data_IF_506132043151
#
_entry.id   IF_506132043151
#
_cell.length_a   1.000
_cell.length_b   1.000
_cell.length_c   1.000
_cell.angle_alpha   90.00
_cell.angle_beta   90.00
_cell.angle_gamma   90.00
#
_symmetry.space_group_name_H-M   'P 1'
#
loop_
_entity.id
_entity.type
_entity.pdbx_description
1 polymer ?
#
# COMPACT_ATOMS: atom_id res chain seq x y z
N UNK A 1 -2.65 25.37 -2.56
CA UNK A 1 -1.73 23.97 -3.41
C UNK A 1 -1.50 24.24 -4.99
N UNK A 2 -2.44 25.12 -5.99
CA UNK A 2 -2.21 25.01 -7.22
C UNK A 2 -1.57 26.51 -7.50
N UNK A 3 -1.49 27.48 -6.88
CA UNK A 3 -0.48 28.70 -6.96
C UNK A 3 0.97 28.13 -7.11
N UNK A 4 1.57 27.22 -5.84
CA UNK A 4 2.62 26.83 -5.83
C UNK A 4 3.24 25.78 -6.88
N UNK A 5 2.28 24.97 -7.63
CA UNK A 5 2.96 24.30 -8.73
C UNK A 5 3.10 24.80 -9.66
N UNK A 6 2.60 25.93 -10.17
CA UNK A 6 2.81 26.71 -11.94
C UNK A 6 4.18 27.47 -11.16
N UNK A 7 4.17 28.27 -9.91
CA UNK A 7 5.78 28.88 -9.65
C UNK A 7 6.95 27.82 -10.11
N UNK A 8 6.69 26.62 -9.42
CA UNK A 8 7.70 26.02 -9.25
C UNK A 8 7.60 24.75 -10.64
N UNK A 9 6.97 24.92 -11.74
CA UNK A 9 7.66 24.59 -13.17
C UNK A 9 8.13 26.19 -13.46
N UNK A 10 7.21 27.30 -13.11
CA UNK A 10 8.15 28.32 -14.11
C UNK A 10 9.57 28.35 -13.49
N UNK A 11 9.76 28.63 -12.27
CA UNK A 11 11.61 28.53 -12.06
C UNK A 11 12.47 27.32 -12.76
N UNK A 12 11.43 26.26 -12.37
CA UNK A 12 12.42 24.92 -13.69
C UNK A 12 12.42 25.67 -15.04
N UNK A 13 11.68 26.31 -15.60
CA UNK A 13 11.64 27.26 -16.96
C UNK A 13 12.64 28.12 -17.47
N UNK A 14 13.09 29.56 -16.16
CA UNK A 14 13.81 30.14 -15.70
C UNK A 14 14.97 30.18 -15.60
N UNK A 15 15.12 28.29 -15.05
CA UNK A 15 16.95 27.99 -14.67
C UNK A 15 17.53 27.65 -16.31
N UNK A 16 18.73 27.96 -16.25
CA UNK A 16 19.60 27.62 -17.09
C UNK A 16 19.95 25.68 -17.22
N UNK A 17 19.87 25.46 -18.13
CA UNK A 17 20.34 23.81 -18.07
C UNK A 17 21.14 23.24 -17.39
N UNK A 18 22.22 23.82 -17.50
CA UNK A 18 23.63 23.76 -16.76
C UNK A 18 23.33 23.44 -15.37
N UNK A 19 23.22 24.55 -15.41
CA UNK A 19 22.56 25.11 -13.45
C UNK A 19 21.78 23.74 -13.45
N UNK A 20 20.78 23.89 -13.57
CA UNK A 20 19.82 22.38 -13.29
C UNK A 20 20.81 21.04 -13.32
N UNK A 21 21.57 20.58 -14.53
CA UNK A 21 22.13 19.90 -14.69
C UNK A 21 23.41 19.63 -13.13
N UNK A 22 23.73 20.43 -13.17
CA UNK A 22 25.11 20.71 -11.89
C UNK A 22 23.90 19.73 -10.76
N UNK A 23 23.13 20.08 -10.14
CA UNK A 23 21.92 20.24 -9.60
C UNK A 23 21.41 18.86 -9.62
N UNK A 24 21.63 17.89 -10.55
CA UNK A 24 21.05 16.35 -10.88
C UNK A 24 22.56 15.51 -10.72
N UNK A 25 23.64 16.24 -10.73
CA UNK A 25 24.85 15.81 -10.47
C UNK A 25 25.76 15.93 -8.88
N UNK A 26 25.08 16.77 -8.67
CA UNK A 26 25.34 16.68 -7.14
C UNK A 26 24.48 15.71 -6.15
N UNK A 27 23.01 15.68 -6.63
CA UNK A 27 22.24 14.76 -6.05
C UNK A 27 22.57 13.02 -6.42
N UNK A 28 23.65 12.96 -7.60
CA UNK A 28 23.78 11.54 -8.01
C UNK A 28 24.98 11.39 -6.83
N UNK A 29 25.97 12.03 -6.48
CA UNK A 29 26.87 12.43 -6.01
C UNK A 29 26.44 11.61 -4.65
N UNK A 30 25.58 12.44 -3.72
CA UNK A 30 24.90 12.46 -2.78
C UNK A 30 24.37 10.74 -2.51
N UNK A 31 23.21 10.72 -3.47
CA UNK A 31 22.46 9.23 -3.63
C UNK A 31 22.70 8.06 -3.92
N UNK A 32 24.16 8.29 -5.14
CA UNK A 32 24.91 7.31 -5.76
C UNK A 32 23.92 7.10 -6.87
N UNK A 33 22.56 7.15 -7.11
CA UNK A 33 21.82 6.98 -8.05
C UNK A 33 21.04 8.79 -8.66
N UNK A 34 20.34 8.40 -9.61
CA UNK A 34 19.35 9.98 -10.77
C UNK A 34 17.86 9.39 -10.49
N UNK A 35 17.47 8.46 -8.85
CA UNK A 35 16.15 8.26 -8.87
C UNK A 35 15.87 9.62 -7.81
N UNK A 36 15.49 10.87 -8.69
CA UNK A 36 14.83 11.89 -7.98
C UNK A 36 13.52 11.57 -7.36
N UNK A 37 13.06 12.27 -6.11
CA UNK A 37 11.73 12.24 -6.06
C UNK A 37 10.76 13.33 -6.88
N UNK A 38 9.47 13.16 -7.42
CA UNK A 38 9.00 14.05 -8.07
C UNK A 38 8.87 15.47 -7.75
N UNK A 39 8.86 15.57 -6.24
CA UNK A 39 8.76 16.92 -4.90
C UNK A 39 10.29 17.21 -4.55
N UNK A 40 11.30 16.53 -5.20
CA UNK A 40 12.34 16.72 -4.26
C UNK A 40 12.61 18.36 -4.66
N UNK A 41 12.77 19.09 -3.61
CA UNK A 41 14.03 20.38 -3.88
C UNK A 41 15.30 20.22 -3.58
N UNK A 42 15.73 20.85 -3.97
CA UNK A 42 17.83 20.86 -3.73
C UNK A 42 17.78 22.07 -2.25
N UNK A 43 18.52 21.92 -1.65
CA UNK A 43 19.42 23.04 -0.60
C UNK A 43 18.88 24.52 -1.05
N UNK A 44 19.03 24.87 -1.79
CA UNK A 44 18.58 26.50 -2.88
C UNK A 44 18.01 26.34 -2.90
N UNK A 45 16.18 25.33 -2.84
CA UNK A 45 15.01 25.63 -3.53
C UNK A 45 14.76 25.28 -4.97
N UNK A 46 15.84 24.96 -5.54
CA UNK A 46 15.50 24.44 -7.23
C UNK A 46 14.78 23.27 -7.44
N UNK A 47 13.55 23.20 -8.01
CA UNK A 47 12.78 22.07 -7.66
C UNK A 47 13.04 21.12 -8.88
N UNK A 48 14.01 20.43 -8.35
CA UNK A 48 14.69 19.09 -9.20
C UNK A 48 13.86 18.26 -9.93
N UNK A 49 13.42 17.37 -9.02
CA UNK A 49 12.20 16.78 -9.32
C UNK A 49 11.24 17.19 -10.27
N UNK A 50 10.95 18.12 -10.68
CA UNK A 50 9.65 18.63 -11.91
C UNK A 50 10.93 19.09 -12.71
N UNK A 51 12.12 19.58 -12.61
CA UNK A 51 12.52 19.46 -13.71
C UNK A 51 13.00 18.35 -14.62
N UNK A 52 13.40 17.41 -13.73
CA UNK A 52 13.35 16.16 -13.88
C UNK A 52 12.19 15.57 -15.12
N UNK A 53 10.77 15.56 -14.58
CA UNK A 53 9.74 15.51 -15.27
C UNK A 53 9.49 16.42 -17.00
N UNK A 54 9.90 17.26 -17.27
CA UNK A 54 9.96 18.28 -18.08
C UNK A 54 11.09 17.46 -18.93
N UNK A 55 12.33 17.37 -18.31
CA UNK A 55 13.29 17.17 -19.21
C UNK A 55 13.18 15.82 -19.64
N UNK A 56 12.05 14.48 -19.35
CA UNK A 56 11.68 13.17 -20.36
C UNK A 56 11.18 13.94 -20.94
N UNK A 57 9.97 14.57 -21.05
CA UNK A 57 9.19 14.72 -21.83
C UNK A 57 9.94 16.00 -23.11
N UNK A 58 10.55 16.73 -22.70
CA UNK A 58 11.63 17.33 -23.64
C UNK A 58 12.49 16.35 -24.27
N UNK A 59 12.75 15.34 -23.77
CA UNK A 59 13.16 14.10 -24.92
C UNK A 59 12.74 13.29 -25.68
N UNK A 60 11.06 13.16 -25.20
CA UNK A 60 10.35 12.78 -26.18
C UNK A 60 9.90 13.21 -27.32
N UNK A 61 9.48 14.85 -26.90
CA UNK A 61 9.27 15.73 -27.94
C UNK A 61 10.39 16.13 -28.76
N UNK A 62 11.67 15.58 -29.06
CA UNK A 62 12.86 15.87 -29.66
C UNK A 62 13.23 17.12 -29.52
N UNK A 63 13.12 18.05 -28.41
CA UNK A 63 13.83 19.39 -27.91
C UNK A 63 15.04 18.89 -27.05
N UNK A 64 15.33 18.15 -27.17
CA UNK A 64 17.33 17.98 -25.96
C UNK A 64 18.06 17.74 -27.28
N UNK A 65 19.28 18.78 -26.99
CA UNK A 65 20.47 18.38 -27.95
C UNK A 65 20.76 17.04 -27.55
N UNK A 66 21.87 16.72 -29.06
CA UNK A 66 22.55 15.33 -28.97
C UNK A 66 23.82 15.36 -27.69
N UNK A 67 24.08 16.57 -27.37
CA UNK A 67 25.23 17.05 -26.71
C UNK A 67 24.56 16.81 -25.36
N UNK A 68 23.39 17.19 -24.92
CA UNK A 68 22.06 16.59 -23.72
C UNK A 68 22.08 15.61 -23.25
N UNK A 69 21.66 14.87 -24.24
CA UNK A 69 21.16 13.71 -23.66
C UNK A 69 22.70 13.02 -23.61
N UNK A 70 23.92 13.36 -24.35
CA UNK A 70 25.06 12.65 -23.76
C UNK A 70 25.53 12.68 -22.33
N UNK A 71 25.34 13.99 -21.84
CA UNK A 71 26.13 14.25 -20.59
C UNK A 71 24.65 13.75 -19.44
N UNK A 72 23.96 13.83 -19.84
CA UNK A 72 22.43 12.75 -18.89
C UNK A 72 22.79 11.59 -18.86
N UNK A 73 23.38 11.10 -20.17
CA UNK A 73 23.93 9.29 -20.30
C UNK A 73 25.39 8.87 -19.29
N UNK A 74 26.13 10.14 -19.80
CA UNK A 74 26.94 10.42 -19.15
C UNK A 74 26.77 9.76 -17.63
N UNK A 75 26.01 10.30 -16.87
CA UNK A 75 25.35 10.48 -15.53
C UNK A 75 24.59 8.94 -15.29
N UNK A 76 24.65 8.07 -15.78
CA UNK A 76 23.74 7.31 -15.83
C UNK A 76 22.27 7.74 -15.56
N UNK A 77 21.90 8.75 -16.02
CA UNK A 77 20.62 9.30 -15.90
C UNK A 77 19.57 8.12 -16.13
N UNK A 78 18.43 7.63 -15.54
CA UNK A 78 16.85 6.44 -15.56
C UNK A 78 16.24 7.33 -16.09
N UNK A 79 15.83 7.30 -17.51
CA UNK A 79 14.92 7.95 -18.25
C UNK A 79 13.71 7.19 -18.04
N UNK A 80 13.18 5.65 -17.97
CA UNK A 80 12.04 5.61 -17.05
C UNK A 80 12.28 5.21 -15.59
N UNK A 81 12.36 6.21 -14.48
CA UNK A 81 12.62 5.44 -13.67
C UNK A 81 11.32 4.38 -12.66
N UNK A 82 10.47 3.96 -13.61
CA UNK A 82 9.33 3.22 -12.88
C UNK A 82 9.80 1.72 -12.31
N UNK A 83 10.68 1.55 -13.21
CA UNK A 83 10.79 -0.16 -13.01
C UNK A 83 12.20 0.15 -11.69
N UNK A 84 13.03 0.71 -11.96
CA UNK A 84 14.37 1.16 -10.55
C UNK A 84 13.24 1.71 -9.06
N UNK A 85 12.29 2.73 -9.36
CA UNK A 85 11.61 2.06 -8.17
C UNK A 85 11.04 1.54 -7.79
N UNK A 86 10.06 0.83 -8.88
CA UNK A 86 9.57 -0.54 -8.58
C UNK A 86 10.09 -1.48 -7.30
N UNK A 87 11.30 -1.86 -8.12
CA UNK A 87 12.11 -2.55 -7.45
C UNK A 87 12.97 -2.17 -5.99
N UNK A 88 13.12 -1.09 -5.78
CA UNK A 88 13.26 -0.17 -4.44
C UNK A 88 12.10 -0.56 -3.93
N UNK A 89 10.75 -0.24 -4.02
CA UNK A 89 10.04 -0.53 -2.98
C UNK A 89 10.22 -1.78 -2.80
N UNK A 90 10.22 -3.04 -3.44
CA UNK A 90 9.93 -4.65 -3.55
C UNK A 90 11.18 -4.79 -2.80
N UNK A 91 12.66 -4.40 -2.81
CA UNK A 91 13.35 -4.81 -2.01
C UNK A 91 13.00 -4.10 -0.70
N UNK A 92 12.51 -2.95 -0.16
CA UNK A 92 12.04 -2.66 0.90
C UNK A 92 11.51 -3.01 1.92
N UNK A 93 10.02 -3.79 1.20
CA UNK A 93 9.27 -4.71 1.16
C UNK A 93 9.56 -6.23 1.78
N UNK A 94 10.82 -6.55 0.80
CA UNK A 94 11.53 -7.73 1.15
C UNK A 94 11.91 -7.40 2.59
N UNK A 95 12.69 -6.88 3.19
CA UNK A 95 12.95 -6.79 4.30
C UNK A 95 12.13 -6.27 5.50
N UNK A 96 11.34 -5.61 5.08
CA UNK A 96 9.76 -5.28 6.04
C UNK A 96 9.41 -6.51 6.71
N UNK A 97 9.07 -7.82 5.47
CA UNK A 97 8.46 -8.61 5.74
C UNK A 97 9.45 -9.87 7.12
N UNK A 98 10.95 -9.88 6.20
CA UNK A 98 11.75 -10.64 7.10
C UNK A 98 11.47 -9.84 8.70
N UNK A 99 11.73 -8.46 8.96
CA UNK A 99 11.59 -8.11 9.98
C UNK A 99 10.32 -8.78 11.20
N UNK A 100 8.88 -7.32 10.21
CA UNK A 100 8.16 -8.16 10.75
C UNK A 100 6.87 -9.46 10.94
N UNK A 101 7.62 -10.13 10.00
CA UNK A 101 6.62 -11.63 9.99
C UNK A 101 5.41 -11.39 8.60
N UNK A 102 5.41 -10.66 8.16
CA UNK A 102 3.90 -10.08 7.41
C UNK A 102 4.23 -9.22 5.88
N UNK A 103 2.84 -8.94 5.45
CA UNK A 103 3.02 -7.59 4.69
C UNK A 103 2.50 -6.65 4.72
N UNK A 104 1.94 -6.25 5.78
CA UNK A 104 0.81 -5.67 6.32
C UNK A 104 1.75 -4.54 6.84
N UNK A 105 2.57 -3.20 5.99
CA UNK A 105 2.84 -2.09 5.91
C UNK A 105 1.76 -1.20 6.02
N UNK A 106 2.13 -0.34 7.65
CA UNK A 106 1.50 0.67 7.64
C UNK A 106 1.50 1.90 6.96
N UNK A 107 0.28 2.39 6.57
CA UNK A 107 0.07 3.59 5.38
C UNK A 107 1.29 4.56 5.76
N UNK A 108 1.81 4.88 6.70
CA UNK A 108 2.45 6.35 6.97
C UNK A 108 3.69 5.44 7.13
N UNK A 109 4.11 4.35 7.27
CA UNK A 109 5.65 3.47 7.93
C UNK A 109 6.64 4.07 6.68
N UNK A 110 7.77 4.54 7.20
CA UNK A 110 9.19 5.01 6.88
C UNK A 110 10.22 4.21 7.23
N UNK A 111 11.05 3.34 6.22
CA UNK A 111 12.04 2.95 6.63
C UNK A 111 13.21 3.69 7.56
N UNK A 112 13.76 2.45 8.21
CA UNK A 112 14.35 3.25 9.25
C UNK A 112 15.59 3.89 9.07
N UNK A 113 15.90 3.52 7.81
CA UNK A 113 17.44 3.95 7.46
C UNK A 113 17.04 5.27 6.29
N UNK A 114 16.35 4.92 5.25
CA UNK A 114 16.25 5.88 4.41
C UNK A 114 15.30 6.77 4.48
N UNK A 115 14.49 6.23 5.69
CA UNK A 115 12.85 7.29 5.21
C UNK A 115 12.16 6.82 4.26
N UNK A 116 12.26 5.92 3.47
CA UNK A 116 11.92 5.69 2.12
C UNK A 116 9.86 5.05 2.67
N UNK A 117 9.73 6.15 2.05
CA UNK A 117 7.99 5.95 2.39
C UNK A 117 7.44 4.59 1.97
N UNK A 118 7.38 3.39 2.71
CA UNK A 118 7.13 2.05 2.04
C UNK A 118 5.82 2.22 2.37
N UNK A 119 4.99 2.56 2.97
CA UNK A 119 3.58 2.66 3.10
C UNK A 119 2.88 3.33 1.90
N UNK A 120 3.17 4.36 1.78
CA UNK A 120 3.03 4.69 0.40
C UNK A 120 3.15 4.03 -1.01
N UNK A 121 4.42 3.18 -1.36
CA UNK A 121 4.52 2.30 -2.37
C UNK A 121 3.77 1.06 -1.87
N UNK A 122 3.91 0.93 -0.83
CA UNK A 122 2.63 -0.72 -0.47
C UNK A 122 1.00 -0.23 -0.97
N UNK A 123 0.29 0.68 -0.90
CA UNK A 123 -0.50 1.63 -0.97
C UNK A 123 -0.61 1.20 -2.02
N UNK A 124 -0.01 1.89 -2.92
CA UNK A 124 0.15 2.04 -4.39
C UNK A 124 -0.08 1.13 -5.67
N UNK A 125 0.52 -0.08 -4.63
CA UNK A 125 0.18 -1.62 -5.46
C UNK A 125 -1.11 -2.39 -5.64
N UNK A 126 -1.71 -1.72 -4.63
CA UNK A 126 -2.99 -1.92 -4.05
C UNK A 126 -4.23 -1.67 -5.13
N UNK A 127 -3.72 0.16 -5.36
CA UNK A 127 -4.17 1.42 -6.42
C UNK A 127 -4.63 0.52 -7.13
N UNK A 128 -3.72 -0.05 -8.03
CA UNK A 128 -3.40 -0.71 -9.75
C UNK A 128 -4.92 -1.14 -9.81
N UNK A 129 -5.70 -0.11 -10.40
CA UNK A 129 -6.65 -0.85 -11.20
C UNK A 129 -6.42 -1.98 -12.07
N UNK A 130 -6.95 -2.70 -12.29
CA UNK A 130 -6.93 -3.75 -13.82
C UNK A 130 -5.55 -4.79 -14.27
N UNK A 131 -5.01 -4.52 -15.64
CA UNK A 131 -4.33 -5.20 -15.76
C UNK A 131 -2.78 -4.81 -14.86
N UNK A 132 -2.39 -5.59 -14.00
CA UNK A 132 -1.05 -5.72 -13.23
C UNK A 132 -0.23 -6.37 -13.45
N UNK A 133 1.09 -5.86 -13.83
CA UNK A 133 1.99 -6.51 -14.59
C UNK A 133 2.28 -8.37 -14.31
N UNK A 134 2.31 -9.25 -14.97
CA UNK A 134 2.06 -10.57 -14.21
C UNK A 134 2.87 -10.98 -13.23
N UNK A 135 4.30 -10.14 -13.67
CA UNK A 135 5.96 -10.66 -13.25
C UNK A 135 5.75 -9.92 -12.17
N UNK A 136 5.69 -8.70 -11.58
CA UNK A 136 5.88 -8.24 -10.33
C UNK A 136 3.92 -8.60 -9.68
N UNK A 137 3.40 -9.16 -9.99
CA UNK A 137 2.37 -9.35 -8.99
C UNK A 137 2.42 -10.95 -9.14
N UNK A 138 3.71 -12.17 -9.65
CA UNK A 138 4.58 -13.55 -9.13
C UNK A 138 5.25 -13.05 -7.60
N UNK A 139 6.45 -11.99 -8.17
CA UNK A 139 6.76 -11.39 -7.13
C UNK A 139 6.54 -11.36 -5.76
N UNK A 140 5.44 -10.22 -5.77
CA UNK A 140 4.47 -9.91 -4.73
C UNK A 140 3.98 -11.08 -3.59
N UNK A 141 3.53 -12.00 -4.67
CA UNK A 141 3.06 -13.42 -3.70
C UNK A 141 3.84 -14.15 -2.84
N UNK A 142 4.80 -14.28 -3.44
CA UNK A 142 6.20 -14.57 -2.83
C UNK A 142 6.44 -13.85 -1.83
N UNK A 143 5.98 -12.59 -1.62
CA UNK A 143 6.27 -12.02 -0.09
C UNK A 143 4.66 -12.41 0.38
N UNK A 144 3.77 -12.90 0.36
CA UNK A 144 2.03 -13.01 0.46
C UNK A 144 1.30 -11.44 0.51
N UNK A 145 1.89 -10.75 -0.17
CA UNK A 145 1.69 -9.85 0.09
C UNK A 145 0.06 -9.46 -0.23
N UNK A 146 -0.35 -8.80 0.73
CA UNK A 146 -1.94 -8.73 0.75
C UNK A 146 -2.74 -7.84 0.34
N UNK A 147 -3.17 -8.10 -1.03
CA UNK A 147 -4.08 -6.96 -1.77
C UNK A 147 -5.30 -6.44 -1.28
N UNK A 148 -6.16 -7.24 -0.60
CA UNK A 148 -6.90 -6.23 0.36
C UNK A 148 -6.88 -6.82 1.66
N UNK A 149 -6.79 -5.48 2.32
CA UNK A 149 -6.77 -5.52 4.07
C UNK A 149 -8.40 -5.90 4.58
N UNK A 150 -9.09 -5.31 3.63
CA UNK A 150 -10.48 -5.35 4.29
C UNK A 150 -11.15 -7.28 4.49
N UNK A 151 -10.77 -7.80 3.33
CA UNK A 151 -10.96 -9.29 3.29
C UNK A 151 -9.52 -9.65 3.88
N UNK A 152 -8.17 -9.50 4.03
CA UNK A 152 -7.76 -10.21 5.01
C UNK A 152 -7.98 -9.95 6.55
N UNK A 153 -8.67 -8.46 6.85
CA UNK A 153 -8.95 -8.59 8.47
C UNK A 153 -10.40 -9.23 8.35
N UNK A 154 -10.74 -9.41 8.05
CA UNK A 154 -12.39 -10.11 7.83
C UNK A 154 -11.99 -11.52 8.19
N UNK A 155 -11.41 -12.04 7.67
CA UNK A 155 -10.48 -13.42 7.38
C UNK A 155 -9.58 -13.71 8.38
N UNK A 156 -9.21 -12.83 8.82
CA UNK A 156 -8.30 -13.40 10.49
C UNK A 156 -9.21 -13.20 11.52
N UNK A 157 -10.00 -12.40 11.30
CA UNK A 157 -10.77 -12.18 12.92
C UNK A 157 -12.31 -13.39 12.32
N UNK A 158 -12.45 -13.87 11.41
CA UNK A 158 -13.51 -15.97 11.07
C UNK A 158 -12.00 -16.47 11.27
N UNK A 159 -11.55 -16.69 11.23
CA UNK A 159 -10.05 -17.42 12.21
C UNK A 159 -10.30 -17.83 13.24
N UNK A 160 -9.95 -16.62 13.93
CA UNK A 160 -10.11 -15.92 15.55
C UNK A 160 -11.36 -16.82 15.93
N UNK A 161 -12.35 -16.26 15.53
CA UNK A 161 -13.42 -17.07 16.28
C UNK A 161 -13.91 -18.47 15.61
N UNK A 162 -13.36 -19.06 14.96
CA UNK A 162 -12.83 -20.44 14.58
C UNK A 162 -12.01 -21.06 15.57
N UNK A 163 -11.09 -20.54 16.52
CA UNK A 163 -10.24 -20.91 17.43
C UNK A 163 -11.47 -21.29 18.56
N UNK A 164 -11.74 -19.37 19.00
CA UNK A 164 -12.59 -19.27 20.08
C UNK A 164 -13.85 -20.40 20.22
N UNK A 165 -13.90 -21.01 18.69
CA UNK A 165 -15.10 -22.21 19.28
C UNK A 165 -14.54 -23.30 19.37
N UNK A 166 -13.49 -23.57 19.02
CA UNK A 166 -12.94 -24.64 19.38
C UNK A 166 -12.11 -25.11 20.57
N UNK A 167 -12.15 -23.96 21.48
CA UNK A 167 -11.81 -24.10 22.86
C UNK A 167 -12.95 -23.47 23.85
N UNK A 168 -13.92 -22.88 23.33
CA UNK A 168 -14.89 -22.48 24.12
C UNK A 168 -16.81 -23.56 23.54
N UNK A 169 -16.12 -24.12 22.65
CA UNK A 169 -17.33 -25.14 21.85
C UNK A 169 -18.84 -24.32 21.69
N UNK A 170 -18.52 -22.99 21.26
CA UNK A 170 -19.93 -21.83 21.05
C UNK A 170 -19.12 -20.81 20.22
N UNK A 171 -20.00 -19.69 20.09
CA UNK A 171 -19.83 -18.37 19.22
C UNK A 171 -20.18 -17.25 20.15
N UNK A 172 -20.28 -17.68 21.18
CA UNK A 172 -20.74 -16.59 22.57
C UNK A 172 -19.50 -15.71 23.29
N UNK A 173 -18.70 -15.27 22.02
CA UNK A 173 -17.99 -13.57 22.17
C UNK A 173 -17.96 -12.89 23.26
N UNK A 174 -17.70 -12.51 24.48
CA UNK A 174 -17.45 -11.46 24.94
C UNK A 174 -17.04 -9.95 24.36
N UNK A 175 -18.11 -8.76 24.61
CA UNK A 175 -17.99 -8.11 23.97
C UNK A 175 -16.55 -7.08 23.89
N UNK A 176 -15.47 -7.58 25.05
CA UNK A 176 -14.42 -6.90 25.47
C UNK A 176 -13.58 -7.48 25.63
N UNK A 177 -13.97 -9.30 24.37
CA UNK A 177 -12.56 -10.11 24.37
C UNK A 177 -11.53 -9.82 23.12
N UNK A 178 -10.24 -9.80 23.42
CA UNK A 178 -9.22 -9.37 23.09
C UNK A 178 -8.46 -10.43 22.86
N UNK A 179 -7.99 -11.21 21.54
CA UNK A 179 -6.94 -12.01 21.34
C UNK A 179 -6.07 -12.06 21.78
N UNK A 180 -4.88 -12.99 22.11
CA UNK A 180 -3.60 -12.93 22.23
C UNK A 180 -3.17 -11.97 21.32
N UNK A 181 -3.25 -11.75 19.68
CA UNK A 181 -2.72 -10.60 18.69
C UNK A 181 -3.15 -9.58 18.94
N UNK A 182 -3.82 -9.20 20.22
CA UNK A 182 -4.61 -7.51 19.95
C UNK A 182 -5.93 -7.85 19.20
N UNK A 183 -6.70 -8.61 18.87
CA UNK A 183 -7.84 -8.85 17.90
C UNK A 183 -8.44 -8.10 18.83
N UNK A 184 -9.49 -7.39 18.96
CA UNK A 184 -11.06 -7.42 19.55
C UNK A 184 -12.38 -7.70 19.01
N UNK A 185 -11.95 -9.30 19.34
CA UNK A 185 -12.84 -10.34 18.49
C UNK A 185 -14.47 -9.87 18.84
N UNK A 186 -14.43 -9.59 20.07
CA UNK A 186 -15.45 -9.50 20.54
C UNK A 186 -16.59 -7.91 20.08
N UNK A 187 -15.65 -7.16 19.44
CA UNK A 187 -16.66 -6.12 19.26
C UNK A 187 -16.61 -6.32 17.72
N UNK A 188 -15.65 -7.09 16.93
CA UNK A 188 -16.02 -7.26 15.29
C UNK A 188 -16.73 -8.48 15.33
N UNK A 189 -17.35 -9.40 16.35
CA UNK A 189 -18.69 -10.20 16.69
C UNK A 189 -19.80 -9.36 16.37
N UNK A 190 -19.60 -8.22 17.35
CA UNK A 190 -21.04 -7.93 17.34
C UNK A 190 -21.13 -6.93 16.32
N UNK A 191 -20.46 -6.53 15.74
CA UNK A 191 -20.29 -5.86 14.34
C UNK A 191 -21.26 -6.82 13.52
N UNK A 192 -20.60 -7.75 12.99
CA UNK A 192 -21.65 -8.90 12.56
C UNK A 192 -23.15 -8.83 12.53
N UNK A 193 -23.31 -9.01 13.79
CA UNK A 193 -24.46 -9.33 14.13
C UNK A 193 -25.51 -7.32 13.59
N UNK A 194 -24.92 -6.20 13.84
CA UNK A 194 -25.39 -5.16 13.36
C UNK A 194 -25.35 -4.96 11.66
N UNK A 195 -24.41 -5.39 11.54
CA UNK A 195 -24.13 -5.83 9.77
C UNK A 195 -25.12 -6.50 8.95
N UNK A 196 -25.59 -7.68 9.55
CA UNK A 196 -27.03 -8.28 9.14
C UNK A 196 -28.41 -7.46 9.39
N UNK A 197 -28.22 -7.07 10.86
CA UNK A 197 -29.53 -5.94 11.36
C UNK A 197 -30.02 -5.06 9.90
N UNK A 198 -28.65 -4.47 9.76
CA UNK A 198 -28.94 -3.24 8.61
C UNK A 198 -28.72 -3.66 7.05
N UNK A 199 -28.75 -5.30 6.63
CA UNK A 199 -28.30 -6.01 5.39
C UNK A 199 -27.42 -5.23 4.75
N UNK A 200 -25.63 -4.84 5.79
CA UNK A 200 -24.84 -4.37 5.10
C UNK A 200 -23.80 -5.77 5.43
N UNK A 201 -23.79 -6.71 6.04
CA UNK A 201 -23.30 -8.20 5.74
C UNK A 201 -24.03 -8.80 4.40
N UNK A 202 -22.40 -9.10 3.54
CA UNK A 202 -22.87 -9.86 2.39
C UNK A 202 -23.04 -11.54 2.88
N UNK A 203 -24.00 -11.86 1.37
CA UNK A 203 -24.53 -13.29 1.45
C UNK A 203 -23.06 -14.38 1.54
N UNK A 204 -22.23 -14.48 1.28
CA UNK A 204 -21.18 -15.07 1.27
C UNK A 204 -20.50 -15.56 3.03
N UNK A 205 -20.32 -13.79 3.41
CA UNK A 205 -19.63 -13.75 4.81
C UNK A 205 -21.43 -13.96 5.47
N UNK A 206 -22.23 -14.02 5.73
CA UNK A 206 -23.32 -14.47 6.34
C UNK A 206 -23.48 -16.33 6.36
N UNK A 207 -23.16 -16.49 4.95
CA UNK A 207 -23.00 -18.31 5.02
C UNK A 207 -21.67 -19.10 5.60
N UNK A 208 -20.77 -18.29 5.33
CA UNK A 208 -19.56 -18.75 6.20
C UNK A 208 -19.68 -18.63 8.01
N UNK A 209 -20.90 -17.31 8.18
CA UNK A 209 -20.59 -17.67 9.74
C UNK A 209 -22.22 -18.56 10.27
N UNK A 210 -22.80 -18.78 9.92
CA UNK A 210 -23.98 -19.65 9.78
C UNK A 210 -23.39 -21.31 9.77
N UNK A 211 -22.97 -21.28 8.83
CA UNK A 211 -21.64 -22.79 8.72
C UNK A 211 -21.18 -23.14 9.67
N UNK A 212 -20.63 -21.99 10.55
CA UNK A 212 -19.68 -21.91 11.71
C UNK A 212 -20.67 -21.82 12.88
N UNK A 213 -21.72 -21.67 12.60
CA UNK A 213 -23.02 -21.69 13.55
C UNK A 213 -22.77 -20.77 15.12
N UNK A 214 -23.10 -20.22 13.71
CA UNK A 214 -23.03 -18.28 14.51
C UNK A 214 -23.84 -17.97 15.26
N UNK A 215 -23.56 -17.49 16.41
CA UNK A 215 -24.57 -17.03 17.86
C UNK A 215 -25.29 -15.72 17.19
N UNK A 216 -26.56 -15.56 15.77
CA UNK A 216 -26.37 -14.16 15.94
C UNK A 216 -27.61 -13.51 16.84
N UNK A 217 -28.17 -14.09 17.56
CA UNK A 217 -28.82 -13.30 19.13
C UNK A 217 -28.72 -14.45 20.38
N UNK A 218 -29.12 -13.68 21.02
CA UNK A 218 -28.92 -14.68 22.68
C UNK A 218 -30.63 -14.75 23.17
N UNK A 219 -30.72 -16.01 23.77
CA UNK A 219 -31.87 -16.07 24.26
C UNK A 219 -32.24 -15.30 25.55
N UNK A 220 -33.21 -15.17 26.39
CA UNK A 220 -33.17 -14.99 27.71
C UNK A 220 -32.87 -16.00 28.81
N UNK A 221 -32.85 -17.10 28.15
CA UNK A 221 -31.96 -18.18 28.84
C UNK A 221 -30.34 -18.39 28.66
N UNK A 222 -29.70 -17.07 27.67
CA UNK A 222 -28.12 -17.21 27.36
C UNK A 222 -28.06 -18.24 26.31
N UNK A 223 -29.01 -19.13 25.56
CA UNK A 223 -28.85 -19.85 24.62
C UNK A 223 -28.53 -19.15 23.32
N UNK A 224 -27.73 -19.06 21.99
CA UNK A 224 -27.18 -18.85 21.26
C UNK A 224 -28.94 -19.27 20.11
N UNK A 225 -29.21 -18.11 19.33
CA UNK A 225 -29.99 -18.06 18.15
C UNK A 225 -28.96 -18.34 17.10
N UNK A 226 -28.99 -18.87 16.45
CA UNK A 226 -28.71 -19.45 15.27
C UNK A 226 -29.30 -19.16 13.91
N UNK A 227 -29.30 -18.54 12.83
CA UNK A 227 -30.13 -18.66 11.42
C UNK A 227 -29.76 -19.94 10.96
N UNK A 228 -30.47 -20.47 10.12
CA UNK A 228 -30.34 -21.76 9.25
C UNK A 228 -30.73 -21.15 8.11
N UNK A 229 -29.79 -21.12 7.16
CA UNK A 229 -29.85 -20.44 6.26
C UNK A 229 -29.74 -21.76 4.97
N UNK A 230 -30.83 -21.99 4.43
CA UNK A 230 -31.09 -23.49 3.46
C UNK A 230 -30.04 -22.50 2.24
N UNK A 231 -28.85 -23.69 2.04
CA UNK A 231 -28.01 -23.07 0.72
C UNK A 231 -28.94 -23.62 -0.44
N UNK A 232 -29.51 -21.93 -1.58
CA UNK A 232 -29.89 -22.28 -2.31
C UNK A 232 -29.41 -23.42 -3.33
N UNK A 233 -29.77 -24.64 -4.05
CA UNK A 233 -29.34 -25.56 -4.83
C UNK A 233 -28.62 -25.30 -6.09
#
# INVERSE_FOLDING_TARGET
MYKDLNARLKDTTDTPWDASFEHLAAYKTDKGNCLVPQFHLTLDGFALGFWLLRLRRDRDDGILSEDQVKRLDDLEFVWDPREPLWEKGFAALQVYRAEKGDSLVPEHYLTPNEHYELGTWARAQRLTEGNYPREKWQRLCTLDYVWDLKEYAWDRAFSALESHKAEHGDCLVPEDHITEDELELGTWVAKQRTDLHYSFLEEDRMLKLDALGFAWAVQDDGSAITLHIPRKP
#
